data_IF_938541202770
#
_entry.id   IF_938541202770
#
_cell.length_a   1.000
_cell.length_b   1.000
_cell.length_c   1.000
_cell.angle_alpha   90.00
_cell.angle_beta   90.00
_cell.angle_gamma   90.00
#
_symmetry.space_group_name_H-M   'P 1'
#
loop_
_entity.id
_entity.type
_entity.pdbx_description
1 polymer ?
#
# COMPACT_ATOMS: atom_id res chain seq x y z
N UNK A 1 -4.59 21.81 -18.66
CA UNK A 1 -5.17 20.47 -19.90
C UNK A 1 -3.88 19.59 -18.83
N UNK A 2 -4.50 18.91 -18.12
CA UNK A 2 -3.67 17.71 -17.35
C UNK A 2 -2.47 17.62 -16.41
N UNK A 3 -2.55 17.64 -15.50
CA UNK A 3 -1.45 18.27 -14.66
C UNK A 3 -0.82 16.77 -13.83
N UNK A 4 -1.20 15.37 -14.96
CA UNK A 4 -1.47 14.11 -14.36
C UNK A 4 -0.09 13.04 -15.34
N UNK A 5 1.12 14.20 -15.17
CA UNK A 5 2.28 12.93 -15.95
C UNK A 5 3.03 13.38 -15.38
N UNK A 6 3.65 13.26 -14.11
CA UNK A 6 5.35 13.13 -13.32
C UNK A 6 4.66 12.47 -11.76
N UNK A 7 4.21 11.31 -12.44
CA UNK A 7 4.44 10.57 -11.25
C UNK A 7 5.89 10.02 -11.30
N UNK A 8 6.77 11.41 -10.05
CA UNK A 8 8.07 10.91 -10.62
C UNK A 8 8.94 9.55 -9.54
N UNK A 9 10.28 9.43 -10.71
CA UNK A 9 10.73 7.99 -9.48
C UNK A 9 10.62 8.74 -7.87
N UNK A 10 10.84 9.74 -7.38
CA UNK A 10 10.35 9.88 -6.23
C UNK A 10 9.03 9.77 -5.60
N UNK A 11 8.06 9.90 -6.31
CA UNK A 11 6.63 9.61 -5.78
C UNK A 11 7.02 7.83 -5.80
N UNK A 12 6.83 7.24 -6.49
CA UNK A 12 7.40 5.45 -6.31
C UNK A 12 7.98 5.67 -5.19
N UNK A 13 9.43 6.09 -5.02
CA UNK A 13 10.05 5.78 -3.97
C UNK A 13 9.02 6.07 -2.41
N UNK A 14 8.58 6.90 -2.54
CA UNK A 14 7.81 7.48 -1.23
C UNK A 14 6.66 6.63 -1.42
N UNK A 15 5.73 6.16 -2.39
CA UNK A 15 4.95 5.19 -2.11
C UNK A 15 5.42 3.30 -1.21
N UNK A 16 6.85 3.42 -2.39
CA UNK A 16 7.44 2.03 -1.59
C UNK A 16 7.57 2.48 -0.06
N UNK A 17 8.44 3.13 0.47
CA UNK A 17 8.61 3.80 1.42
C UNK A 17 7.26 3.49 2.74
N UNK A 18 6.26 3.94 1.97
CA UNK A 18 5.40 3.99 2.92
C UNK A 18 4.51 2.48 2.56
N UNK A 19 4.82 1.44 1.96
CA UNK A 19 4.14 0.49 1.99
C UNK A 19 4.92 -0.49 2.86
N UNK A 20 6.01 -0.31 3.01
CA UNK A 20 7.36 -0.72 3.62
C UNK A 20 7.13 -0.79 4.94
N UNK A 21 6.01 0.58 5.21
CA UNK A 21 6.65 0.86 6.95
C UNK A 21 5.12 0.69 7.38
N UNK A 22 3.95 0.25 6.14
CA UNK A 22 2.73 -0.63 7.10
C UNK A 22 2.65 -1.55 7.06
N UNK A 23 3.89 -2.69 5.88
CA UNK A 23 3.63 -3.55 6.12
C UNK A 23 4.59 -4.33 7.44
N UNK A 24 5.65 -3.27 8.14
CA UNK A 24 6.16 -3.32 9.29
C UNK A 24 5.30 -3.12 10.32
N UNK A 25 4.57 -2.43 10.06
CA UNK A 25 3.27 -1.77 11.08
C UNK A 25 2.74 -3.38 11.49
N UNK A 26 2.10 -3.53 10.66
CA UNK A 26 1.24 -4.81 10.32
C UNK A 26 1.60 -6.43 11.13
N UNK A 27 3.26 -6.59 10.66
CA UNK A 27 3.82 -7.06 11.38
C UNK A 27 4.06 -7.07 13.16
N UNK A 28 4.50 -5.72 13.10
CA UNK A 28 4.64 -5.57 14.28
C UNK A 28 3.41 -5.80 15.67
N UNK A 29 2.23 -5.43 15.19
CA UNK A 29 0.81 -5.74 15.82
C UNK A 29 0.84 -7.04 15.40
N UNK A 30 1.37 -8.12 15.20
CA UNK A 30 0.98 -9.37 15.02
C UNK A 30 0.09 -9.84 14.11
N UNK A 31 -0.04 -9.04 13.27
CA UNK A 31 -1.76 -8.77 12.31
C UNK A 31 -0.76 -10.11 10.89
N UNK A 32 -1.97 -10.79 10.72
CA UNK A 32 -1.43 -11.62 9.18
C UNK A 32 -2.26 -10.83 8.07
N UNK A 33 -1.60 -10.89 7.15
CA UNK A 33 -2.26 -9.84 5.70
C UNK A 33 -3.82 -10.26 5.81
N UNK A 34 -4.49 -11.13 5.72
CA UNK A 34 -5.96 -11.32 5.43
C UNK A 34 -6.52 -10.67 6.69
N UNK A 35 -6.16 -10.76 7.77
CA UNK A 35 -6.64 -10.26 9.25
C UNK A 35 -6.40 -8.67 8.82
N UNK A 36 -5.33 -8.38 8.81
CA UNK A 36 -5.39 -6.54 8.56
C UNK A 36 -6.44 -6.53 7.75
N UNK A 37 -6.64 -6.95 6.43
CA UNK A 37 -7.03 -6.58 5.37
C UNK A 37 -8.72 -6.46 5.43
N UNK A 38 -9.66 -7.59 6.31
CA UNK A 38 -10.58 -7.83 6.60
C UNK A 38 -10.73 -6.56 7.90
N UNK A 39 -9.67 -6.57 8.92
CA UNK A 39 -10.24 -4.86 9.80
C UNK A 39 -9.64 -3.77 8.97
N UNK A 40 -9.09 -3.46 8.07
CA UNK A 40 -9.77 -2.30 6.97
C UNK A 40 -10.38 -2.28 6.22
N UNK A 41 -11.33 -3.68 6.33
CA UNK A 41 -12.38 -3.44 4.75
C UNK A 41 -11.86 -3.32 3.31
N UNK A 42 -10.77 -3.89 3.37
CA UNK A 42 -10.26 -4.23 1.95
C UNK A 42 -9.87 -5.34 1.61
N UNK A 43 -10.07 -5.57 0.49
CA UNK A 43 -9.71 -7.03 0.14
C UNK A 43 -7.93 -7.62 0.54
N UNK A 44 -7.79 -8.51 0.24
CA UNK A 44 -5.96 -9.08 0.40
C UNK A 44 -5.42 -8.63 -0.85
N UNK A 45 -6.16 -8.82 -1.99
CA UNK A 45 -5.38 -7.99 -2.73
C UNK A 45 -5.11 -6.40 -2.67
N UNK A 46 -6.28 -5.87 -2.88
CA UNK A 46 -5.68 -4.20 -2.42
C UNK A 46 -4.66 -4.16 -1.27
N UNK A 47 -4.80 -4.67 -0.26
CA UNK A 47 -3.75 -4.40 0.83
C UNK A 47 -2.38 -4.80 0.86
N UNK A 48 -2.33 -6.21 -0.01
CA UNK A 48 -0.72 -6.25 -0.66
C UNK A 48 -0.43 -5.46 -1.56
N UNK A 49 -1.29 -5.29 -2.29
CA UNK A 49 -0.52 -3.93 -3.27
C UNK A 49 -0.46 -2.72 -2.78
N UNK A 50 -1.00 -2.22 -1.46
CA UNK A 50 -0.63 -0.76 -0.99
C UNK A 50 0.61 -1.23 0.04
N UNK A 51 0.39 -1.90 0.46
CA UNK A 51 2.14 -2.51 0.91
C UNK A 51 2.94 -2.98 -0.25
N UNK A 52 2.69 -2.59 -1.32
CA UNK A 52 3.82 -2.82 -2.40
C UNK A 52 4.08 -1.98 -3.06
N UNK A 53 3.25 -0.58 -2.43
CA UNK A 53 3.19 0.71 -3.08
C UNK A 53 2.43 1.22 -4.75
N UNK A 54 1.42 0.26 -4.67
CA UNK A 54 0.49 0.02 -5.74
C UNK A 54 -0.59 0.33 -5.24
N UNK A 55 -1.66 1.35 -5.90
CA UNK A 55 -3.06 1.50 -5.65
C UNK A 55 -3.99 0.54 -6.94
N UNK A 56 -3.99 -0.88 -6.55
CA UNK A 56 -5.08 -1.27 -7.97
C UNK A 56 -6.78 -0.12 -7.35
N UNK A 57 -6.65 0.65 -8.39
CA UNK A 57 -8.14 1.16 -8.25
C UNK A 57 -8.83 0.24 -9.62
N UNK A 58 -9.85 -0.68 -9.25
CA UNK A 58 -10.62 -1.10 -9.95
C UNK A 58 -11.88 -1.00 -10.30
#
# INVERSE_FOLDING_TARGET
MSSHDSLSVLDRQSLLQLGDRLKRLRKARGFGTVEMAKRAGVSRTTLTAVESGCLIMH
#
